data_IF_462787323587
#
_entry.id   IF_462787323587
#
_cell.length_a   1.000
_cell.length_b   1.000
_cell.length_c   1.000
_cell.angle_alpha   90.00
_cell.angle_beta   90.00
_cell.angle_gamma   90.00
#
_symmetry.space_group_name_H-M   'P 1'
#
loop_
_entity.id
_entity.type
_entity.pdbx_description
1 polymer ?
2 non-polymer ?
3 water ?
#
# COMPACT_ATOMS: atom_id res chain seq x y z
N UNK A 6 -7.28 -15.25 -17.74
CA UNK A 6 -5.88 -14.85 -17.84
C UNK A 6 -5.75 -13.48 -18.48
N UNK A 7 -4.72 -12.73 -18.07
CA UNK A 7 -4.59 -11.32 -18.44
C UNK A 7 -4.17 -11.09 -19.89
N UNK A 8 -4.94 -10.26 -20.58
CA UNK A 8 -4.75 -9.98 -22.00
C UNK A 8 -4.50 -8.50 -22.24
N UNK A 9 -4.55 -7.71 -21.18
CA UNK A 9 -4.37 -6.25 -21.24
C UNK A 9 -5.28 -5.62 -22.29
N UNK A 10 -6.57 -5.95 -22.22
CA UNK A 10 -7.56 -5.45 -23.15
C UNK A 10 -8.09 -4.11 -22.66
N UNK A 11 -8.26 -3.14 -23.57
CA UNK A 11 -8.84 -1.87 -23.19
C UNK A 11 -10.32 -2.07 -22.85
N UNK A 12 -10.69 -1.71 -21.63
CA UNK A 12 -12.03 -1.99 -21.12
C UNK A 12 -13.03 -0.94 -21.56
N UNK A 13 -14.04 -1.37 -22.31
CA UNK A 13 -15.00 -0.43 -22.89
C UNK A 13 -16.24 -1.15 -23.38
N UNK A 14 -17.28 -0.35 -23.68
CA UNK A 14 -18.49 -0.84 -24.29
C UNK A 14 -19.21 -1.93 -23.53
N UNK A 15 -19.56 -3.00 -24.24
CA UNK A 15 -20.31 -4.11 -23.66
C UNK A 15 -19.54 -4.81 -22.55
N UNK A 16 -18.24 -5.00 -22.77
CA UNK A 16 -17.39 -5.67 -21.79
C UNK A 16 -17.33 -4.88 -20.49
N UNK A 17 -17.26 -3.56 -20.60
CA UNK A 17 -17.19 -2.69 -19.44
C UNK A 17 -18.45 -2.78 -18.60
N UNK A 18 -19.60 -2.89 -19.25
CA UNK A 18 -20.84 -2.98 -18.50
C UNK A 18 -20.96 -4.36 -17.86
N UNK A 19 -20.40 -5.37 -18.51
CA UNK A 19 -20.40 -6.73 -17.95
C UNK A 19 -19.46 -6.85 -16.76
N UNK A 20 -18.27 -6.27 -16.87
CA UNK A 20 -17.25 -6.38 -15.83
C UNK A 20 -17.67 -5.63 -14.57
N UNK A 21 -18.06 -4.37 -14.74
CA UNK A 21 -18.55 -3.57 -13.62
C UNK A 21 -19.82 -4.14 -13.02
N UNK A 22 -20.73 -4.59 -13.88
CA UNK A 22 -22.00 -5.14 -13.43
C UNK A 22 -21.80 -6.32 -12.51
N UNK A 23 -20.96 -7.26 -12.92
CA UNK A 23 -20.73 -8.47 -12.14
C UNK A 23 -19.88 -8.20 -10.91
N UNK A 24 -19.12 -7.11 -10.93
CA UNK A 24 -18.22 -6.75 -9.82
C UNK A 24 -19.01 -6.36 -8.57
N UNK A 25 -18.66 -6.96 -7.44
CA UNK A 25 -19.29 -6.64 -6.17
C UNK A 25 -18.58 -5.51 -5.45
N UNK A 26 -17.32 -5.27 -5.81
CA UNK A 26 -16.56 -4.20 -5.22
C UNK A 26 -15.34 -3.81 -6.04
N UNK A 27 -14.76 -2.66 -5.71
CA UNK A 27 -13.55 -2.17 -6.37
C UNK A 27 -12.50 -1.72 -5.36
N UNK A 28 -11.30 -2.28 -5.44
CA UNK A 28 -10.16 -1.78 -4.68
C UNK A 28 -9.37 -0.79 -5.52
N UNK A 29 -9.14 0.40 -4.97
CA UNK A 29 -8.37 1.45 -5.64
C UNK A 29 -7.03 1.74 -4.96
N UNK A 30 -5.94 1.71 -5.73
CA UNK A 30 -4.73 2.41 -5.32
C UNK A 30 -5.06 3.90 -5.37
N UNK A 31 -4.28 4.74 -4.69
CA UNK A 31 -4.61 6.17 -4.64
C UNK A 31 -3.79 7.06 -5.57
N UNK A 32 -2.51 7.25 -5.25
CA UNK A 32 -1.65 8.13 -6.03
C UNK A 32 -1.47 7.58 -7.45
N UNK A 33 -1.67 8.43 -8.46
CA UNK A 33 -1.59 7.99 -9.84
C UNK A 33 -2.87 7.36 -10.35
N UNK A 34 -3.87 7.26 -9.48
CA UNK A 34 -5.15 6.66 -9.83
C UNK A 34 -6.30 7.61 -9.57
N UNK A 35 -6.39 8.09 -8.34
CA UNK A 35 -7.43 9.03 -7.94
C UNK A 35 -6.97 10.46 -8.17
N UNK A 36 -5.67 10.65 -8.05
CA UNK A 36 -5.09 11.98 -8.16
C UNK A 36 -3.62 11.90 -8.53
N UNK A 37 -3.07 13.06 -8.88
CA UNK A 37 -1.63 13.22 -9.07
C UNK A 37 -1.18 14.50 -8.38
N UNK A 38 -0.60 14.35 -7.20
CA UNK A 38 -0.11 15.49 -6.44
C UNK A 38 -1.25 16.38 -6.00
N UNK A 39 -1.28 17.60 -6.52
CA UNK A 39 -2.29 18.58 -6.13
C UNK A 39 -3.58 18.43 -6.94
N UNK A 40 -3.57 17.54 -7.93
CA UNK A 40 -4.65 17.52 -8.91
C UNK A 40 -5.41 16.21 -8.96
N UNK A 41 -6.72 16.27 -8.69
CA UNK A 41 -7.57 15.09 -8.81
C UNK A 41 -7.75 14.73 -10.28
N UNK A 42 -7.87 13.45 -10.57
CA UNK A 42 -8.23 13.00 -11.92
C UNK A 42 -9.69 13.38 -12.18
N UNK A 43 -9.94 14.19 -13.22
CA UNK A 43 -11.33 14.61 -13.47
C UNK A 43 -12.26 13.43 -13.68
N UNK A 44 -13.41 13.45 -13.03
CA UNK A 44 -14.36 12.36 -13.15
C UNK A 44 -14.17 11.27 -12.11
N UNK A 45 -13.01 11.26 -11.46
CA UNK A 45 -12.76 10.25 -10.42
C UNK A 45 -13.76 10.34 -9.25
N UNK A 46 -14.00 11.55 -8.69
CA UNK A 46 -14.98 11.61 -7.60
C UNK A 46 -16.37 11.15 -8.02
N UNK A 47 -16.77 11.51 -9.23
CA UNK A 47 -18.06 11.11 -9.78
C UNK A 47 -18.16 9.59 -9.89
N UNK A 48 -17.06 8.94 -10.29
CA UNK A 48 -17.04 7.48 -10.37
C UNK A 48 -17.31 6.84 -9.00
N UNK A 49 -16.65 7.35 -7.96
CA UNK A 49 -16.83 6.82 -6.62
C UNK A 49 -18.27 7.02 -6.14
N UNK A 50 -18.87 8.15 -6.50
CA UNK A 50 -20.28 8.42 -6.17
C UNK A 50 -21.20 7.37 -6.80
N UNK A 51 -21.02 7.13 -8.10
CA UNK A 51 -21.85 6.20 -8.84
C UNK A 51 -21.67 4.77 -8.36
N UNK A 52 -20.44 4.44 -7.97
CA UNK A 52 -20.16 3.12 -7.40
C UNK A 52 -20.98 2.92 -6.13
N UNK A 53 -20.98 3.92 -5.26
CA UNK A 53 -21.75 3.88 -4.03
C UNK A 53 -23.23 3.70 -4.33
N UNK A 54 -23.74 4.51 -5.24
CA UNK A 54 -25.15 4.45 -5.62
C UNK A 54 -25.54 3.10 -6.23
N UNK A 55 -24.59 2.44 -6.87
CA UNK A 55 -24.86 1.14 -7.50
C UNK A 55 -24.74 0.00 -6.51
N UNK A 56 -24.45 0.32 -5.26
CA UNK A 56 -24.33 -0.69 -4.21
C UNK A 56 -23.02 -1.45 -4.24
N UNK A 57 -22.02 -0.89 -4.90
CA UNK A 57 -20.73 -1.57 -5.00
C UNK A 57 -19.74 -0.97 -4.01
N UNK A 58 -19.07 -1.83 -3.26
CA UNK A 58 -18.15 -1.40 -2.21
C UNK A 58 -16.87 -0.85 -2.81
N UNK A 59 -16.45 0.32 -2.32
CA UNK A 59 -15.16 0.88 -2.70
C UNK A 59 -14.21 0.88 -1.50
N UNK A 60 -13.04 0.24 -1.68
CA UNK A 60 -11.99 0.24 -0.66
C UNK A 60 -10.71 0.81 -1.26
N UNK A 61 -9.85 1.36 -0.41
CA UNK A 61 -8.63 2.02 -0.87
C UNK A 61 -7.40 1.41 -0.23
N UNK A 62 -6.40 1.12 -1.06
CA UNK A 62 -5.19 0.44 -0.61
C UNK A 62 -3.96 1.24 -1.03
N UNK A 63 -3.22 1.76 -0.05
CA UNK A 63 -2.09 2.65 -0.30
C UNK A 63 -0.81 2.16 0.39
N UNK A 64 0.34 2.31 -0.26
CA UNK A 64 1.61 1.95 0.38
C UNK A 64 2.20 3.12 1.17
N UNK A 65 1.41 4.15 1.39
CA UNK A 65 1.85 5.31 2.15
C UNK A 65 2.13 4.95 3.60
N UNK A 66 3.30 5.32 4.09
CA UNK A 66 3.63 5.14 5.50
C UNK A 66 4.13 6.47 6.08
N UNK A 67 3.74 7.56 5.44
CA UNK A 67 4.22 8.89 5.78
C UNK A 67 3.24 9.62 6.69
N UNK A 68 1.96 9.35 6.52
CA UNK A 68 0.92 9.95 7.35
C UNK A 68 0.00 8.89 7.94
N UNK A 69 -0.34 9.05 9.21
CA UNK A 69 -1.30 8.14 9.84
C UNK A 69 -2.68 8.31 9.19
N UNK A 70 -3.51 7.28 9.34
CA UNK A 70 -4.80 7.19 8.66
C UNK A 70 -5.70 8.45 8.74
N UNK A 71 -5.89 9.03 9.95
CA UNK A 71 -6.74 10.22 10.00
C UNK A 71 -6.26 11.37 9.13
N UNK A 72 -4.95 11.56 9.03
CA UNK A 72 -4.39 12.62 8.20
C UNK A 72 -4.42 12.23 6.73
N UNK A 73 -4.20 10.94 6.46
CA UNK A 73 -4.24 10.43 5.09
C UNK A 73 -5.65 10.57 4.52
N UNK A 74 -6.66 10.33 5.37
CA UNK A 74 -8.05 10.44 4.95
C UNK A 74 -8.44 11.87 4.57
N UNK A 75 -7.68 12.85 5.06
CA UNK A 75 -7.94 14.26 4.79
C UNK A 75 -7.72 14.60 3.33
N UNK A 76 -6.80 13.88 2.69
CA UNK A 76 -6.46 14.14 1.30
C UNK A 76 -7.66 13.91 0.40
N UNK A 77 -8.50 12.96 0.78
CA UNK A 77 -9.68 12.63 0.01
C UNK A 77 -10.63 13.83 -0.09
N UNK A 78 -10.98 14.41 1.04
CA UNK A 78 -11.82 15.61 1.06
C UNK A 78 -11.13 16.78 0.38
N UNK A 79 -9.84 16.94 0.63
CA UNK A 79 -9.06 18.02 0.04
C UNK A 79 -9.13 18.00 -1.49
N UNK A 80 -9.10 16.80 -2.07
CA UNK A 80 -9.06 16.66 -3.52
C UNK A 80 -10.43 16.32 -4.10
N UNK A 81 -11.48 16.51 -3.30
CA UNK A 81 -12.84 16.43 -3.81
C UNK A 81 -13.55 15.10 -3.66
N UNK A 82 -13.00 14.21 -2.84
CA UNK A 82 -13.63 12.91 -2.61
C UNK A 82 -14.32 12.88 -1.24
N UNK A 83 -15.52 13.41 -1.17
CA UNK A 83 -16.24 13.49 0.09
C UNK A 83 -17.01 12.24 0.45
N UNK A 84 -17.47 12.18 1.70
CA UNK A 84 -18.34 11.11 2.17
C UNK A 84 -17.67 9.78 2.42
N UNK A 85 -16.35 9.78 2.55
CA UNK A 85 -15.61 8.53 2.71
C UNK A 85 -15.26 8.24 4.16
N UNK A 86 -15.50 6.99 4.55
CA UNK A 86 -15.15 6.52 5.88
C UNK A 86 -13.65 6.30 6.00
N UNK A 87 -13.09 6.53 7.19
CA UNK A 87 -11.69 6.23 7.42
C UNK A 87 -11.48 4.72 7.35
N UNK A 88 -12.54 3.97 7.64
CA UNK A 88 -12.49 2.51 7.65
C UNK A 88 -12.36 1.92 6.25
N UNK A 89 -12.51 2.77 5.23
CA UNK A 89 -12.38 2.32 3.83
C UNK A 89 -10.93 2.36 3.35
N UNK A 90 -10.06 3.00 4.13
CA UNK A 90 -8.67 3.23 3.72
C UNK A 90 -7.71 2.30 4.43
N UNK A 91 -6.91 1.58 3.65
CA UNK A 91 -5.87 0.69 4.18
C UNK A 91 -4.50 1.16 3.69
N UNK A 92 -3.59 1.40 4.63
CA UNK A 92 -2.25 1.84 4.28
C UNK A 92 -1.22 0.84 4.79
N UNK A 93 -0.02 0.87 4.21
CA UNK A 93 1.04 -0.02 4.64
C UNK A 93 1.41 0.26 6.10
N UNK A 94 1.29 1.51 6.52
CA UNK A 94 1.59 1.90 7.89
C UNK A 94 0.64 1.21 8.86
N UNK A 95 -0.64 1.27 8.54
CA UNK A 95 -1.68 0.63 9.31
C UNK A 95 -1.49 -0.87 9.39
N UNK A 96 -1.27 -1.49 8.22
CA UNK A 96 -1.12 -2.94 8.17
C UNK A 96 0.19 -3.39 8.82
N UNK A 97 1.23 -2.56 8.76
CA UNK A 97 2.49 -2.89 9.40
C UNK A 97 2.34 -2.94 10.92
N UNK A 98 1.60 -1.98 11.48
CA UNK A 98 1.31 -1.99 12.91
C UNK A 98 0.58 -3.28 13.29
N UNK A 99 -0.42 -3.64 12.51
CA UNK A 99 -1.23 -4.83 12.82
C UNK A 99 -0.40 -6.11 12.72
N UNK A 100 0.52 -6.16 11.76
CA UNK A 100 1.37 -7.35 11.60
C UNK A 100 2.36 -7.49 12.74
N UNK A 101 2.93 -6.37 13.19
CA UNK A 101 3.86 -6.39 14.31
C UNK A 101 3.13 -6.83 15.58
N UNK A 102 1.90 -6.33 15.73
CA UNK A 102 1.03 -6.71 16.84
C UNK A 102 0.86 -8.24 16.86
N UNK A 103 0.56 -8.80 15.69
CA UNK A 103 0.31 -10.23 15.54
C UNK A 103 1.56 -11.08 15.73
N UNK A 104 2.73 -10.53 15.43
CA UNK A 104 3.91 -11.36 15.27
C UNK A 104 5.09 -11.10 16.21
N UNK A 105 5.05 -10.01 16.98
CA UNK A 105 6.13 -9.73 17.94
C UNK A 105 6.34 -10.94 18.86
N UNK A 106 7.57 -11.51 18.82
CA UNK A 106 7.88 -12.80 19.42
C UNK A 106 8.18 -12.76 20.93
N UNK A 107 8.04 -11.61 21.56
CA UNK A 107 8.31 -11.50 22.98
C UNK A 107 7.26 -12.19 23.82
N UNK A 108 7.59 -12.46 25.10
CA UNK A 108 6.62 -13.00 26.05
C UNK A 108 5.46 -12.02 26.24
N UNK A 109 4.29 -12.50 26.68
CA UNK A 109 3.14 -11.61 26.89
C UNK A 109 3.45 -10.48 27.88
N UNK A 110 4.39 -10.72 28.78
CA UNK A 110 4.84 -9.69 29.73
C UNK A 110 5.52 -8.53 29.01
N UNK A 111 6.32 -8.85 28.00
CA UNK A 111 7.03 -7.84 27.21
C UNK A 111 7.21 -8.31 25.77
N UNK A 112 6.23 -8.02 24.91
CA UNK A 112 6.21 -8.47 23.51
C UNK A 112 7.42 -7.97 22.71
N UNK A 113 8.01 -6.87 23.14
CA UNK A 113 9.21 -6.34 22.49
C UNK A 113 9.03 -4.94 21.94
N UNK A 114 10.12 -4.17 21.92
CA UNK A 114 10.09 -2.82 21.36
C UNK A 114 10.39 -2.85 19.86
N UNK A 115 9.89 -1.84 19.15
CA UNK A 115 10.11 -1.73 17.71
C UNK A 115 11.05 -0.57 17.40
N UNK A 116 12.14 -0.86 16.71
CA UNK A 116 13.01 0.20 16.22
C UNK A 116 12.50 0.67 14.86
N UNK A 117 12.08 1.92 14.78
CA UNK A 117 11.41 2.41 13.58
C UNK A 117 12.26 3.37 12.77
N UNK A 118 12.41 3.07 11.48
CA UNK A 118 12.96 4.02 10.53
C UNK A 118 11.80 4.69 9.82
N UNK A 119 11.43 5.88 10.29
CA UNK A 119 10.26 6.55 9.74
C UNK A 119 9.81 7.74 10.54
N UNK A 120 8.78 8.44 10.04
CA UNK A 120 8.37 9.71 10.61
C UNK A 120 7.32 9.61 11.71
N UNK A 121 6.81 10.76 12.12
CA UNK A 121 5.88 10.85 13.26
C UNK A 121 4.53 10.21 12.97
N UNK A 122 4.08 10.29 11.72
CA UNK A 122 2.83 9.68 11.32
C UNK A 122 2.87 8.17 11.49
N UNK A 123 3.96 7.55 11.02
CA UNK A 123 4.12 6.12 11.15
C UNK A 123 4.20 5.72 12.62
N UNK A 124 4.96 6.48 13.40
CA UNK A 124 5.10 6.18 14.82
C UNK A 124 3.75 6.31 15.52
N UNK A 125 2.94 7.28 15.11
CA UNK A 125 1.59 7.43 15.65
C UNK A 125 0.72 6.20 15.36
N UNK A 126 0.77 5.69 14.13
CA UNK A 126 0.03 4.48 13.78
C UNK A 126 0.41 3.30 14.66
N UNK A 127 1.72 3.14 14.87
CA UNK A 127 2.23 2.02 15.64
C UNK A 127 1.81 2.09 17.11
N UNK A 128 1.95 3.27 17.71
CA UNK A 128 1.52 3.45 19.10
C UNK A 128 0.03 3.17 19.26
N UNK A 129 -0.77 3.61 18.29
CA UNK A 129 -2.21 3.42 18.34
C UNK A 129 -2.57 1.94 18.35
N UNK A 130 -1.69 1.12 17.81
CA UNK A 130 -1.89 -0.32 17.80
C UNK A 130 -1.36 -0.95 19.10
N UNK A 131 -0.87 -0.12 20.01
CA UNK A 131 -0.37 -0.58 21.29
C UNK A 131 1.07 -1.03 21.23
N UNK A 132 1.79 -0.58 20.21
CA UNK A 132 3.18 -0.98 20.05
C UNK A 132 4.12 -0.07 20.83
N UNK A 133 5.07 -0.71 21.49
CA UNK A 133 6.14 -0.05 22.21
C UNK A 133 7.28 0.26 21.25
N UNK A 134 7.72 1.52 21.24
CA UNK A 134 8.76 1.95 20.29
C UNK A 134 10.09 2.24 20.99
N UNK A 135 11.18 1.84 20.37
CA UNK A 135 12.51 2.26 20.82
C UNK A 135 12.60 3.77 20.70
N UNK A 136 13.19 4.43 21.69
CA UNK A 136 13.32 5.86 21.66
C UNK A 136 12.21 6.57 22.43
N UNK A 137 11.19 5.81 22.81
CA UNK A 137 10.10 6.35 23.62
C UNK A 137 10.57 6.45 25.07
N UNK A 138 9.96 7.37 25.86
CA UNK A 138 10.36 7.56 27.26
C UNK A 138 10.32 6.27 28.07
N UNK A 139 11.43 5.95 28.74
CA UNK A 139 11.52 4.71 29.50
C UNK A 139 10.78 4.80 30.83
N UNK A 140 10.33 3.66 31.33
CA UNK A 140 9.64 3.62 32.62
C UNK A 140 10.65 3.77 33.75
N UNK A 141 10.39 4.73 34.64
CA UNK A 141 11.24 4.91 35.80
C UNK A 141 12.53 5.66 35.52
N UNK A 142 13.69 5.25 36.05
CA UNK A 142 13.96 3.99 36.81
C UNK A 142 13.63 2.73 36.00
N UNK A 143 14.52 2.40 35.07
CA UNK A 143 14.36 1.24 34.21
C UNK A 143 15.27 1.30 33.00
N UNK A 144 15.63 0.14 32.48
CA UNK A 144 16.52 0.08 31.30
C UNK A 144 15.72 0.27 30.02
N UNK A 145 16.42 0.24 28.90
CA UNK A 145 15.76 0.30 27.60
C UNK A 145 15.25 -1.08 27.22
N UNK A 146 13.97 -1.17 26.83
CA UNK A 146 13.36 -2.45 26.44
C UNK A 146 14.11 -3.11 25.30
N UNK A 147 14.17 -4.44 25.31
CA UNK A 147 14.79 -5.20 24.23
C UNK A 147 14.06 -4.97 22.90
N UNK A 148 14.81 -4.64 21.85
CA UNK A 148 14.23 -4.46 20.53
C UNK A 148 14.04 -5.79 19.82
N UNK A 149 12.81 -6.08 19.42
CA UNK A 149 12.48 -7.36 18.82
C UNK A 149 11.99 -7.23 17.38
N UNK A 150 11.96 -6.00 16.87
CA UNK A 150 11.68 -5.80 15.46
C UNK A 150 12.28 -4.48 14.96
N UNK A 151 12.80 -4.53 13.74
CA UNK A 151 13.14 -3.32 13.03
C UNK A 151 12.10 -3.11 11.93
N UNK A 152 11.51 -1.91 11.89
CA UNK A 152 10.55 -1.58 10.84
C UNK A 152 11.10 -0.48 9.94
N UNK A 153 11.21 -0.77 8.64
CA UNK A 153 11.66 0.24 7.68
C UNK A 153 10.46 0.87 6.97
N UNK A 154 10.26 2.17 7.17
CA UNK A 154 9.18 2.88 6.53
C UNK A 154 9.76 4.00 5.69
N UNK A 155 8.91 4.90 5.21
CA UNK A 155 9.37 6.03 4.43
C UNK A 155 10.06 7.02 5.38
N UNK A 156 11.38 7.00 5.38
CA UNK A 156 12.15 7.81 6.33
C UNK A 156 12.92 8.91 5.63
N UNK A 157 12.38 10.12 5.70
CA UNK A 157 13.00 11.28 5.07
C UNK A 157 14.20 11.79 5.83
N UNK A 158 14.49 11.16 6.98
CA UNK A 158 15.67 11.52 7.74
C UNK A 158 16.56 10.30 7.95
N UNK A 159 16.45 9.36 7.01
CA UNK A 159 17.31 8.19 7.00
C UNK A 159 18.76 8.62 7.07
N UNK A 160 19.59 7.86 7.75
CA UNK A 160 21.00 8.23 7.90
C UNK A 160 21.86 7.01 8.10
N UNK A 161 23.16 7.19 7.90
CA UNK A 161 24.11 6.13 8.11
C UNK A 161 24.03 5.60 9.55
N UNK A 162 23.95 6.51 10.51
CA UNK A 162 23.88 6.14 11.93
C UNK A 162 22.64 5.30 12.25
N UNK A 163 21.50 5.68 11.66
CA UNK A 163 20.28 4.90 11.83
C UNK A 163 20.42 3.53 11.16
N UNK A 164 21.09 3.52 10.02
CA UNK A 164 21.36 2.27 9.32
C UNK A 164 22.25 1.38 10.19
N UNK A 165 23.27 1.97 10.79
CA UNK A 165 24.17 1.24 11.67
C UNK A 165 23.43 0.69 12.89
N UNK A 166 22.56 1.50 13.48
CA UNK A 166 21.78 1.07 14.64
C UNK A 166 20.82 -0.05 14.29
N UNK A 167 20.19 0.04 13.11
CA UNK A 167 19.32 -1.02 12.63
C UNK A 167 20.06 -2.35 12.57
N UNK A 168 21.30 -2.32 12.05
CA UNK A 168 22.11 -3.52 11.97
C UNK A 168 22.46 -4.10 13.34
N UNK A 169 22.70 -3.21 14.31
CA UNK A 169 23.01 -3.66 15.66
C UNK A 169 21.85 -4.46 16.23
N UNK A 170 20.63 -3.97 16.01
CA UNK A 170 19.46 -4.68 16.50
C UNK A 170 19.28 -6.00 15.77
N UNK A 171 19.54 -5.99 14.46
CA UNK A 171 19.32 -7.18 13.65
C UNK A 171 20.40 -8.24 13.86
N UNK A 172 21.42 -7.89 14.64
CA UNK A 172 22.45 -8.86 15.02
C UNK A 172 21.81 -10.06 15.73
N UNK A 173 20.75 -9.78 16.48
CA UNK A 173 19.91 -10.80 17.09
C UNK A 173 19.01 -11.43 16.02
N UNK A 174 19.25 -12.71 15.69
CA UNK A 174 18.50 -13.40 14.64
C UNK A 174 17.00 -13.52 14.94
N UNK A 175 16.63 -13.38 16.20
CA UNK A 175 15.23 -13.45 16.61
C UNK A 175 14.53 -12.11 16.43
N UNK A 176 15.30 -11.06 16.17
CA UNK A 176 14.73 -9.74 15.90
C UNK A 176 14.13 -9.73 14.49
N UNK A 177 12.89 -9.28 14.38
CA UNK A 177 12.22 -9.25 13.09
C UNK A 177 12.72 -8.11 12.22
N UNK A 178 12.75 -8.32 10.91
CA UNK A 178 12.96 -7.24 9.96
C UNK A 178 11.73 -7.10 9.07
N UNK A 179 11.09 -5.94 9.17
CA UNK A 179 9.87 -5.65 8.43
C UNK A 179 10.02 -4.35 7.65
N UNK A 180 9.51 -4.33 6.42
CA UNK A 180 9.43 -3.09 5.64
C UNK A 180 7.98 -2.82 5.23
N UNK A 181 7.58 -1.55 5.30
CA UNK A 181 6.21 -1.16 4.95
C UNK A 181 5.90 -1.47 3.49
N UNK A 182 6.91 -1.35 2.63
CA UNK A 182 6.73 -1.54 1.19
C UNK A 182 8.08 -1.57 0.48
N UNK A 183 8.06 -1.87 -0.82
CA UNK A 183 9.29 -1.92 -1.60
C UNK A 183 9.28 -0.95 -2.78
N UNK A 184 8.41 0.06 -2.76
CA UNK A 184 8.41 1.04 -3.83
C UNK A 184 9.78 1.72 -3.90
N UNK A 185 10.46 1.61 -5.06
CA UNK A 185 11.83 2.10 -5.17
C UNK A 185 11.93 3.62 -5.22
N UNK A 186 10.93 4.28 -5.78
CA UNK A 186 10.90 5.74 -5.91
C UNK A 186 9.49 6.18 -6.24
N UNK A 187 9.24 7.49 -6.14
CA UNK A 187 7.94 8.05 -6.46
C UNK A 187 8.08 9.32 -7.28
N UNK A 188 7.20 9.50 -8.29
CA UNK A 188 7.24 10.72 -9.09
C UNK A 188 6.73 11.94 -8.30
N UNK A 189 7.32 13.10 -8.53
CA UNK A 189 6.84 14.32 -7.91
C UNK A 189 6.23 15.24 -8.95
N UNK A 190 5.47 16.23 -8.48
CA UNK A 190 4.74 17.15 -9.34
C UNK A 190 5.63 17.84 -10.38
N UNK A 191 6.87 18.15 -10.00
CA UNK A 191 7.77 18.89 -10.89
C UNK A 191 8.48 18.00 -11.91
N UNK A 192 8.15 16.72 -11.93
CA UNK A 192 8.77 15.79 -12.85
C UNK A 192 9.98 15.07 -12.24
N UNK A 193 10.38 15.51 -11.06
CA UNK A 193 11.50 14.87 -10.36
C UNK A 193 11.02 13.60 -9.65
N UNK A 194 11.92 12.96 -8.91
CA UNK A 194 11.56 11.74 -8.21
C UNK A 194 12.15 11.74 -6.80
N UNK A 195 11.45 11.09 -5.87
CA UNK A 195 11.93 10.97 -4.50
C UNK A 195 12.18 9.50 -4.19
N UNK A 196 13.26 9.20 -3.44
CA UNK A 196 13.56 7.81 -3.08
C UNK A 196 12.41 7.17 -2.31
N UNK A 197 12.15 5.91 -2.57
CA UNK A 197 11.08 5.21 -1.89
C UNK A 197 11.59 4.32 -0.77
N UNK A 198 10.66 3.76 -0.01
CA UNK A 198 11.00 2.87 1.10
C UNK A 198 11.83 1.68 0.62
N UNK A 199 11.56 1.23 -0.60
CA UNK A 199 12.31 0.12 -1.19
C UNK A 199 13.81 0.37 -1.25
N UNK A 200 14.20 1.62 -1.48
CA UNK A 200 15.62 1.94 -1.56
C UNK A 200 16.25 1.90 -0.17
N UNK A 201 15.51 2.35 0.85
CA UNK A 201 16.01 2.27 2.22
C UNK A 201 16.05 0.83 2.70
N UNK A 202 15.04 0.06 2.30
CA UNK A 202 14.97 -1.36 2.65
C UNK A 202 16.15 -2.12 2.07
N UNK A 203 16.53 -1.77 0.84
CA UNK A 203 17.66 -2.41 0.18
C UNK A 203 18.95 -2.23 0.98
N UNK A 204 19.15 -1.03 1.52
CA UNK A 204 20.33 -0.75 2.33
C UNK A 204 20.32 -1.55 3.63
N UNK A 205 19.18 -1.56 4.33
CA UNK A 205 19.11 -2.31 5.58
C UNK A 205 19.31 -3.81 5.35
N UNK A 206 18.64 -4.34 4.33
CA UNK A 206 18.80 -5.75 3.97
C UNK A 206 20.24 -6.09 3.65
N UNK A 207 20.88 -5.27 2.82
CA UNK A 207 22.26 -5.51 2.40
C UNK A 207 23.24 -5.45 3.58
N UNK A 208 23.11 -4.41 4.39
CA UNK A 208 24.02 -4.21 5.51
C UNK A 208 23.85 -5.28 6.60
N UNK A 209 22.61 -5.74 6.79
CA UNK A 209 22.32 -6.72 7.85
C UNK A 209 22.43 -8.16 7.34
N UNK A 210 22.39 -8.33 6.03
CA UNK A 210 22.40 -9.67 5.45
C UNK A 210 21.09 -10.41 5.64
N UNK A 211 20.00 -9.68 5.78
CA UNK A 211 18.71 -10.29 6.01
C UNK A 211 17.69 -9.90 4.94
N UNK A 212 16.64 -10.70 4.81
CA UNK A 212 15.52 -10.37 3.91
C UNK A 212 14.37 -9.82 4.73
N UNK A 213 13.80 -8.70 4.29
CA UNK A 213 12.72 -8.08 5.06
C UNK A 213 11.38 -8.73 4.77
N UNK A 214 10.52 -8.80 5.79
CA UNK A 214 9.13 -9.15 5.55
C UNK A 214 8.38 -7.90 5.07
N UNK A 215 7.85 -7.94 3.85
CA UNK A 215 7.23 -6.76 3.25
C UNK A 215 5.71 -6.75 3.47
N UNK A 216 5.21 -5.69 4.09
CA UNK A 216 3.80 -5.56 4.46
C UNK A 216 2.88 -5.16 3.30
N UNK A 217 3.26 -4.13 2.56
CA UNK A 217 2.38 -3.56 1.55
C UNK A 217 2.37 -4.29 0.22
N UNK A 218 1.61 -3.76 -0.74
CA UNK A 218 1.59 -4.29 -2.10
C UNK A 218 3.01 -4.33 -2.63
N UNK A 219 3.37 -5.38 -3.39
CA UNK A 219 2.50 -6.44 -3.94
C UNK A 219 2.35 -7.67 -3.04
N UNK A 220 2.78 -7.58 -1.78
CA UNK A 220 2.52 -8.67 -0.85
C UNK A 220 1.01 -8.78 -0.61
N UNK A 221 0.51 -10.00 -0.45
CA UNK A 221 -0.93 -10.19 -0.27
C UNK A 221 -1.42 -9.84 1.14
N UNK A 222 -0.51 -9.49 2.05
CA UNK A 222 -0.90 -9.29 3.45
C UNK A 222 -1.97 -8.22 3.65
N UNK A 223 -1.90 -7.10 2.93
CA UNK A 223 -2.88 -6.03 3.12
C UNK A 223 -4.28 -6.49 2.71
N UNK A 224 -4.35 -7.43 1.77
CA UNK A 224 -5.63 -7.99 1.39
C UNK A 224 -6.15 -8.88 2.50
N UNK A 225 -5.26 -9.71 3.05
CA UNK A 225 -5.60 -10.53 4.21
C UNK A 225 -6.04 -9.63 5.36
N UNK A 226 -5.40 -8.47 5.48
CA UNK A 226 -5.76 -7.48 6.48
C UNK A 226 -7.14 -6.86 6.19
N UNK A 227 -7.49 -6.76 4.91
CA UNK A 227 -8.79 -6.27 4.50
C UNK A 227 -9.88 -7.31 4.79
N UNK A 228 -9.60 -8.57 4.48
CA UNK A 228 -10.54 -9.66 4.73
C UNK A 228 -10.76 -9.85 6.22
N UNK A 229 -9.80 -9.42 7.03
CA UNK A 229 -9.93 -9.41 8.48
C UNK A 229 -11.19 -8.64 8.88
N UNK A 230 -11.41 -7.51 8.21
CA UNK A 230 -12.57 -6.66 8.47
C UNK A 230 -13.80 -7.09 7.67
N UNK A 231 -13.77 -6.82 6.38
CA UNK A 231 -14.91 -7.11 5.51
C UNK A 231 -14.84 -8.52 4.94
N UNK A 232 -15.99 -9.03 4.52
CA UNK A 232 -16.04 -10.25 3.74
C UNK A 232 -16.24 -9.87 2.28
N UNK A 233 -15.16 -9.97 1.51
CA UNK A 233 -15.24 -9.67 0.08
C UNK A 233 -14.75 -10.86 -0.74
N UNK A 234 -15.28 -10.98 -1.95
CA UNK A 234 -14.90 -12.04 -2.87
C UNK A 234 -13.91 -11.51 -3.90
N UNK A 235 -12.65 -11.96 -3.81
CA UNK A 235 -11.61 -11.56 -4.77
C UNK A 235 -12.03 -11.82 -6.21
N UNK A 236 -12.72 -12.93 -6.43
CA UNK A 236 -13.18 -13.29 -7.76
C UNK A 236 -14.22 -12.29 -8.29
N UNK A 237 -14.82 -11.53 -7.39
CA UNK A 237 -15.83 -10.54 -7.77
C UNK A 237 -15.40 -9.12 -7.45
N UNK A 238 -14.09 -8.91 -7.34
CA UNK A 238 -13.54 -7.60 -6.98
C UNK A 238 -12.55 -7.10 -8.03
N UNK A 239 -12.64 -5.82 -8.38
CA UNK A 239 -11.67 -5.20 -9.26
C UNK A 239 -10.54 -4.55 -8.46
N UNK A 240 -9.31 -4.70 -8.94
CA UNK A 240 -8.17 -3.99 -8.39
C UNK A 240 -7.67 -3.00 -9.43
N UNK A 241 -7.74 -1.72 -9.10
CA UNK A 241 -7.36 -0.66 -10.03
C UNK A 241 -6.10 0.05 -9.55
N UNK A 242 -5.07 0.05 -10.39
CA UNK A 242 -3.81 0.68 -10.01
C UNK A 242 -3.04 1.21 -11.20
N UNK A 243 -2.01 2.00 -10.93
CA UNK A 243 -1.21 2.62 -11.97
C UNK A 243 0.17 2.00 -12.10
N UNK A 244 0.54 1.13 -11.16
CA UNK A 244 1.89 0.60 -11.12
C UNK A 244 1.90 -0.93 -11.23
N UNK A 245 2.49 -1.43 -12.32
CA UNK A 245 2.43 -2.86 -12.65
C UNK A 245 3.02 -3.75 -11.57
N UNK A 246 4.21 -3.42 -11.12
CA UNK A 246 4.97 -4.29 -10.23
C UNK A 246 4.43 -4.24 -8.79
N UNK A 247 3.52 -3.30 -8.55
CA UNK A 247 2.97 -3.12 -7.22
C UNK A 247 1.49 -3.47 -7.19
N UNK A 248 0.69 -2.71 -7.94
CA UNK A 248 -0.77 -2.83 -7.93
C UNK A 248 -1.31 -4.05 -8.67
N UNK A 249 -0.79 -4.28 -9.86
CA UNK A 249 -1.31 -5.34 -10.72
C UNK A 249 -0.86 -6.72 -10.21
N UNK A 250 0.42 -6.83 -9.89
CA UNK A 250 0.95 -8.03 -9.25
C UNK A 250 0.16 -8.35 -7.99
N UNK A 251 -0.11 -7.33 -7.19
CA UNK A 251 -0.93 -7.47 -5.98
C UNK A 251 -2.28 -8.10 -6.31
N UNK A 252 -2.97 -7.54 -7.30
CA UNK A 252 -4.28 -8.04 -7.70
C UNK A 252 -4.24 -9.50 -8.13
N UNK A 253 -3.20 -9.87 -8.86
CA UNK A 253 -3.02 -11.24 -9.33
C UNK A 253 -2.83 -12.22 -8.19
N UNK A 254 -1.97 -11.86 -7.24
CA UNK A 254 -1.72 -12.72 -6.09
C UNK A 254 -2.97 -12.89 -5.23
N UNK A 255 -3.86 -11.90 -5.22
CA UNK A 255 -5.07 -11.97 -4.43
C UNK A 255 -6.22 -12.60 -5.22
N UNK A 256 -6.01 -12.84 -6.50
CA UNK A 256 -7.03 -13.43 -7.34
C UNK A 256 -8.12 -12.43 -7.74
N UNK A 257 -7.76 -11.16 -7.84
CA UNK A 257 -8.70 -10.14 -8.26
C UNK A 257 -8.57 -9.86 -9.75
N UNK A 258 -9.62 -9.26 -10.34
CA UNK A 258 -9.56 -8.78 -11.71
C UNK A 258 -8.83 -7.45 -11.73
N UNK A 259 -7.75 -7.36 -12.51
CA UNK A 259 -6.91 -6.18 -12.44
C UNK A 259 -7.16 -5.21 -13.59
N UNK A 260 -7.16 -3.92 -13.24
CA UNK A 260 -7.32 -2.83 -14.20
C UNK A 260 -6.19 -1.83 -14.04
N UNK A 261 -5.38 -1.67 -15.08
CA UNK A 261 -4.32 -0.67 -15.09
C UNK A 261 -4.88 0.67 -15.57
N UNK A 262 -4.61 1.74 -14.85
CA UNK A 262 -4.96 3.08 -15.32
C UNK A 262 -3.68 3.78 -15.76
N UNK A 263 -3.77 4.61 -16.80
CA UNK A 263 -2.58 5.15 -17.42
C UNK A 263 -2.19 6.53 -16.89
N UNK A 264 -2.88 6.98 -15.85
CA UNK A 264 -2.65 8.30 -15.26
C UNK A 264 -1.51 8.32 -14.24
N UNK A 265 -0.78 7.22 -14.13
CA UNK A 265 0.26 7.11 -13.12
C UNK A 265 1.63 6.70 -13.63
N UNK A 266 2.26 5.78 -12.90
CA UNK A 266 3.66 5.43 -13.15
C UNK A 266 3.88 4.54 -14.37
N UNK A 267 3.17 3.42 -14.45
CA UNK A 267 3.41 2.46 -15.52
C UNK A 267 2.77 2.86 -16.84
N UNK A 268 3.38 2.38 -17.94
CA UNK A 268 2.95 2.69 -19.29
C UNK A 268 2.39 1.45 -19.96
N UNK A 269 1.43 1.64 -20.86
CA UNK A 269 0.84 0.53 -21.62
C UNK A 269 1.92 -0.32 -22.28
N UNK A 270 2.96 0.34 -22.78
CA UNK A 270 4.10 -0.31 -23.44
C UNK A 270 4.76 -1.37 -22.55
N UNK A 271 4.94 -1.05 -21.27
CA UNK A 271 5.53 -1.98 -20.32
C UNK A 271 4.61 -3.19 -20.12
N UNK A 272 3.32 -2.93 -19.97
CA UNK A 272 2.33 -4.00 -19.80
C UNK A 272 2.36 -4.96 -20.99
N UNK A 273 2.37 -4.41 -22.19
CA UNK A 273 2.37 -5.22 -23.40
C UNK A 273 3.66 -6.02 -23.55
N UNK A 274 4.78 -5.42 -23.14
CA UNK A 274 6.07 -6.11 -23.15
C UNK A 274 6.06 -7.32 -22.21
N UNK A 275 5.52 -7.14 -21.00
CA UNK A 275 5.41 -8.24 -20.04
C UNK A 275 4.58 -9.37 -20.62
N UNK A 276 3.52 -9.01 -21.33
CA UNK A 276 2.63 -9.96 -21.94
C UNK A 276 3.37 -10.78 -22.99
N UNK A 277 4.22 -10.10 -23.75
CA UNK A 277 5.05 -10.76 -24.76
C UNK A 277 5.96 -11.80 -24.13
N UNK A 278 6.58 -11.43 -23.01
CA UNK A 278 7.51 -12.34 -22.33
C UNK A 278 6.77 -13.43 -21.55
N UNK A 279 5.45 -13.32 -21.49
CA UNK A 279 4.63 -14.33 -20.84
C UNK A 279 4.62 -14.24 -19.32
N UNK A 280 5.01 -13.10 -18.79
CA UNK A 280 4.95 -12.87 -17.34
C UNK A 280 3.58 -12.37 -16.95
N UNK A 281 2.64 -13.31 -16.83
CA UNK A 281 1.23 -12.96 -16.69
C UNK A 281 0.88 -12.28 -15.37
N UNK A 282 1.69 -12.50 -14.34
CA UNK A 282 1.47 -11.85 -13.04
C UNK A 282 1.59 -10.32 -13.09
N UNK A 283 2.30 -9.84 -14.11
CA UNK A 283 2.54 -8.40 -14.25
C UNK A 283 1.72 -7.82 -15.40
N UNK A 284 0.81 -8.63 -15.93
CA UNK A 284 -0.06 -8.19 -17.01
C UNK A 284 -1.45 -7.90 -16.47
N UNK A 285 -1.96 -6.68 -16.73
CA UNK A 285 -3.32 -6.37 -16.25
C UNK A 285 -4.38 -7.05 -17.12
N UNK A 286 -5.52 -7.38 -16.53
CA UNK A 286 -6.62 -7.94 -17.30
C UNK A 286 -7.18 -6.89 -18.26
N UNK A 287 -7.28 -5.67 -17.76
CA UNK A 287 -7.80 -4.56 -18.55
C UNK A 287 -7.00 -3.28 -18.33
N UNK A 288 -7.16 -2.31 -19.20
CA UNK A 288 -6.65 -0.98 -18.93
C UNK A 288 -7.65 0.08 -19.35
N UNK A 289 -7.49 1.27 -18.77
CA UNK A 289 -8.24 2.45 -19.16
C UNK A 289 -7.28 3.63 -19.14
N UNK A 290 -7.57 4.66 -19.93
CA UNK A 290 -6.75 5.86 -19.93
C UNK A 290 -6.79 6.52 -18.55
N UNK A 291 -7.99 6.69 -18.00
CA UNK A 291 -8.17 7.11 -16.61
C UNK A 291 -9.42 6.44 -16.07
N UNK A 292 -9.59 6.42 -14.75
CA UNK A 292 -10.72 5.70 -14.17
C UNK A 292 -12.05 6.38 -14.48
N UNK A 293 -11.98 7.61 -15.00
CA UNK A 293 -13.17 8.31 -15.48
C UNK A 293 -13.84 7.56 -16.63
N UNK A 294 -13.09 6.68 -17.27
CA UNK A 294 -13.62 5.87 -18.35
C UNK A 294 -14.47 4.69 -17.82
N UNK A 295 -14.37 4.41 -16.52
CA UNK A 295 -15.11 3.30 -15.96
C UNK A 295 -16.56 3.67 -15.68
N UNK A 296 -16.83 4.97 -15.55
CA UNK A 296 -18.14 5.42 -15.11
C UNK A 296 -19.26 5.01 -16.07
N UNK A 297 -19.03 5.07 -17.38
CA UNK A 297 -20.08 4.70 -18.35
C UNK A 297 -20.54 3.25 -18.16
N UNK A 298 -19.73 2.43 -17.51
CA UNK A 298 -20.09 1.05 -17.26
C UNK A 298 -21.20 0.87 -16.25
N UNK A 299 -21.58 1.95 -15.57
CA UNK A 299 -22.60 1.88 -14.54
C UNK A 299 -23.97 2.35 -15.06
N UNK A 300 -23.96 3.01 -16.22
CA UNK A 300 -25.17 3.45 -16.90
C UNK A 300 -26.09 4.29 -16.00
X LIG B 1 -0.20 4.43 -7.45
#
# INVERSE_FOLDING_TARGET
GAMDPMARCERLRGAALRDVLGRAQGVLFDCDGVLWNGERAVPGAPELLERLARAGKAALFVSNNSRRARPELALRFARLGFGGLRAEQLFSSALCAARLLRQRLPGPPDAPGAVFVLGGEGLRAELRAAGLRLAGDPSAGDGAAPRVRAVLVGYDEHFSFAKLREACAHLRDPECLLVATDRDPWHPLSDGSRTPGTGSLAAAVETASGRQALVVGKPSPYMFESITENFSIDPARTLMVGDRLETDILFGHRCGMTTVLTLTGVSRLEEAQAYLAAGQHDLVPHYYVESIADLTEGLED
MG MG
#
